data_IF_415952995294
#
_entry.id   IF_415952995294
#
_cell.length_a   1.000
_cell.length_b   1.000
_cell.length_c   1.000
_cell.angle_alpha   90.00
_cell.angle_beta   90.00
_cell.angle_gamma   90.00
#
_symmetry.space_group_name_H-M   'P 1'
#
loop_
_entity.id
_entity.type
_entity.pdbx_description
1 polymer ?
#
# COMPACT_ATOMS: atom_id res chain seq x y z
N UNK A 1 -4.63 0.74 9.90
CA UNK A 1 -5.36 1.58 8.60
C UNK A 1 -4.61 1.67 8.15
N UNK A 2 -3.58 2.35 8.22
CA UNK A 2 -2.88 3.13 6.86
C UNK A 2 -1.85 2.15 6.05
N UNK A 3 -1.63 1.16 6.93
CA UNK A 3 -1.09 -0.08 5.81
C UNK A 3 -2.32 -0.51 5.12
N UNK A 4 -3.45 -0.67 5.30
CA UNK A 4 -4.23 -0.97 4.34
C UNK A 4 -4.65 -0.18 3.16
N UNK A 5 -4.64 0.97 3.67
CA UNK A 5 -5.48 2.36 3.06
C UNK A 5 -4.40 2.21 1.59
N UNK A 6 -3.01 2.47 2.29
CA UNK A 6 -1.87 2.72 0.78
C UNK A 6 -1.67 1.30 0.26
N UNK A 7 -1.83 0.63 0.84
CA UNK A 7 -1.93 -0.99 -0.05
C UNK A 7 -3.32 -0.95 -1.05
N UNK A 8 -4.14 -0.55 -0.64
CA UNK A 8 -4.98 -0.70 -1.45
C UNK A 8 -5.04 0.84 -2.65
N UNK A 9 -4.32 1.90 -2.30
CA UNK A 9 -4.64 2.80 -3.04
C UNK A 9 -3.02 2.46 -4.00
N UNK A 10 -2.03 1.98 -3.83
CA UNK A 10 -1.27 1.16 -4.58
C UNK A 10 -1.53 0.40 -5.98
N UNK A 11 -2.95 0.16 -5.87
CA UNK A 11 -3.36 -0.50 -6.56
C UNK A 11 -3.00 -2.22 -6.99
N UNK A 12 -1.54 -2.22 -6.45
CA UNK A 12 -0.96 -3.85 -6.18
C UNK A 12 -0.95 -4.64 -5.34
N UNK A 13 -2.61 -5.24 -5.62
CA UNK A 13 -3.09 -6.10 -5.69
C UNK A 13 -4.26 -7.07 -6.07
N UNK A 14 -4.32 -8.34 -5.85
CA UNK A 14 -5.19 -8.97 -7.12
C UNK A 14 -6.77 -8.66 -7.23
N UNK A 15 -6.62 -8.49 -8.38
CA UNK A 15 -7.77 -7.17 -8.91
C UNK A 15 -9.24 -8.91 -8.88
N UNK A 16 -8.80 -9.94 -8.82
CA UNK A 16 -9.99 -10.74 -8.09
C UNK A 16 -10.45 -10.56 -6.85
N UNK A 17 -9.92 -9.92 -5.75
CA UNK A 17 -10.23 -9.24 -5.23
C UNK A 17 -11.42 -7.97 -4.86
N UNK A 18 -10.95 -7.28 -5.99
CA UNK A 18 -12.07 -5.69 -6.46
C UNK A 18 -13.61 -5.88 -6.09
N UNK A 19 -14.44 -7.72 -6.37
CA UNK A 19 -15.66 -6.97 -5.90
C UNK A 19 -15.91 -7.02 -4.35
N UNK A 20 -14.77 -7.68 -3.26
CA UNK A 20 -15.26 -7.80 -2.67
C UNK A 20 -14.92 -6.31 -1.25
N UNK A 21 -13.65 -5.73 -2.05
CA UNK A 21 -12.68 -4.24 -1.93
C UNK A 21 -13.77 -3.42 -2.08
N UNK A 22 -14.39 -3.35 -3.11
CA UNK A 22 -15.16 -2.48 -4.09
C UNK A 22 -15.55 -0.53 -3.10
N UNK A 23 -16.22 -1.39 -2.36
CA UNK A 23 -16.47 0.15 -1.34
C UNK A 23 -14.75 0.68 -0.92
N UNK A 24 -14.11 -0.19 -0.54
CA UNK A 24 -13.03 0.83 0.01
C UNK A 24 -12.03 1.34 -1.65
N UNK A 25 -11.84 0.19 -2.63
CA UNK A 25 -11.12 0.64 -3.88
C UNK A 25 -11.64 2.05 -4.47
N UNK A 26 -12.99 2.66 -4.59
CA UNK A 26 -14.02 3.74 -5.00
C UNK A 26 -13.40 4.95 -4.25
N UNK A 27 -13.22 4.66 -2.83
CA UNK A 27 -12.62 5.62 -2.14
C UNK A 27 -11.14 6.11 -2.16
N UNK A 28 -10.05 4.89 -2.38
CA UNK A 28 -8.97 4.98 -1.84
C UNK A 28 -8.33 4.93 -3.78
N UNK A 29 -8.64 4.83 -4.54
CA UNK A 29 -8.78 5.36 -5.85
C UNK A 29 -6.79 5.17 -5.94
N UNK A 30 -6.25 4.75 -6.58
CA UNK A 30 -4.69 5.15 -6.76
C UNK A 30 -4.74 5.99 -7.94
N UNK A 31 -3.78 6.96 -7.34
CA UNK A 31 -3.25 8.41 -8.14
C UNK A 31 -4.02 9.49 -7.83
N UNK A 32 -5.41 9.20 -6.49
CA UNK A 32 -6.65 10.19 -6.72
C UNK A 32 -5.94 10.31 -5.02
N UNK A 33 -6.52 11.62 -4.36
CA UNK A 33 -6.59 11.86 -2.92
C UNK A 33 -7.30 10.82 -2.51
N UNK A 34 -6.59 10.53 -1.12
CA UNK A 34 -7.47 9.60 0.31
C UNK A 34 -8.44 10.57 0.97
N UNK A 35 -9.48 10.44 1.05
CA UNK A 35 -10.06 11.13 2.22
C UNK A 35 -9.62 11.16 3.05
N UNK A 36 -9.51 12.37 3.86
CA UNK A 36 -8.99 12.61 5.01
C UNK A 36 -9.94 11.92 6.06
N UNK A 37 -11.03 11.25 6.30
CA UNK A 37 -11.25 10.84 7.31
C UNK A 37 -10.77 9.02 7.05
N UNK A 38 -9.80 8.63 6.60
CA UNK A 38 -8.90 7.22 6.62
C UNK A 38 -8.14 7.95 7.54
N UNK A 39 -7.89 8.71 8.45
CA UNK A 39 -6.43 9.41 8.94
C UNK A 39 -6.71 9.47 10.64
N UNK A 40 -6.78 8.03 10.39
CA UNK A 40 -6.71 7.49 11.94
C UNK A 40 -5.68 7.12 12.87
N UNK A 41 -5.15 7.64 13.69
CA UNK A 41 -3.75 7.19 14.73
C UNK A 41 -4.10 6.09 15.39
N UNK A 42 -5.44 5.50 15.17
CA UNK A 42 -5.87 4.29 16.64
C UNK A 42 -4.92 3.14 16.36
N UNK A 43 -4.21 2.54 17.55
CA UNK A 43 -3.33 1.37 17.52
C UNK A 43 -4.16 0.18 16.82
N UNK A 44 -5.13 0.04 17.22
CA UNK A 44 -6.28 -1.19 17.12
C UNK A 44 -7.09 -1.02 15.51
N UNK A 45 -6.74 -1.88 15.01
CA UNK A 45 -7.63 -1.71 13.79
C UNK A 45 -9.27 -1.45 13.81
N UNK A 46 -10.10 -2.38 14.50
CA UNK A 46 -11.44 -1.96 15.20
C UNK A 46 -11.62 -0.59 15.60
N UNK A 47 -11.24 -0.20 16.31
CA UNK A 47 -11.46 0.73 16.79
C UNK A 47 -11.09 2.38 15.23
N UNK A 48 -9.65 1.49 15.08
CA UNK A 48 -9.50 2.63 13.40
C UNK A 48 -10.91 2.75 12.63
N UNK A 49 -11.63 1.73 12.27
CA UNK A 49 -12.50 1.36 11.55
C UNK A 49 -13.90 2.02 11.95
N UNK A 50 -14.00 1.79 13.32
CA UNK A 50 -15.22 2.24 14.26
C UNK A 50 -15.04 4.08 13.66
N UNK A 51 -13.67 4.59 14.28
CA UNK A 51 -13.55 6.05 14.14
C UNK A 51 -13.78 6.69 12.23
N UNK A 52 -13.60 5.61 11.22
CA UNK A 52 -13.72 6.12 10.24
C UNK A 52 -14.88 6.03 9.93
N UNK A 53 -15.95 5.10 10.03
CA UNK A 53 -17.39 5.10 10.01
C UNK A 53 -17.84 6.04 10.95
N UNK A 54 -17.51 6.32 11.89
CA UNK A 54 -18.79 7.62 13.28
C UNK A 54 -18.29 9.22 12.64
N UNK A 55 -17.16 8.81 11.51
CA UNK A 55 -17.63 10.43 11.26
C UNK A 55 -18.67 11.21 10.40
N UNK A 56 -19.01 12.43 10.55
CA UNK A 56 -20.10 13.06 10.33
C UNK A 56 -20.52 12.96 8.92
N UNK A 57 -21.59 12.22 8.73
CA UNK A 57 -22.33 12.66 6.78
C UNK A 57 -21.90 13.85 6.18
N UNK A 58 -21.70 15.02 6.81
CA UNK A 58 -21.72 16.14 6.45
C UNK A 58 -20.21 16.17 6.31
N UNK A 59 -18.99 15.62 6.77
CA UNK A 59 -17.72 16.04 6.40
C UNK A 59 -17.14 14.85 5.59
N UNK A 60 -18.11 13.74 5.50
CA UNK A 60 -17.40 12.71 4.54
C UNK A 60 -18.39 13.39 3.09
N UNK A 61 -19.32 13.75 2.85
CA UNK A 61 -19.96 14.49 1.54
C UNK A 61 -18.92 15.62 1.15
N UNK A 62 -18.74 16.54 1.92
CA UNK A 62 -17.96 17.74 1.70
C UNK A 62 -16.52 16.89 0.94
N UNK A 63 -15.91 16.33 2.00
CA UNK A 63 -14.42 15.21 1.30
C UNK A 63 -14.75 14.78 -0.20
N UNK A 64 -15.97 13.98 -0.22
CA UNK A 64 -16.31 13.15 -1.38
C UNK A 64 -16.73 13.96 -2.81
N UNK A 65 -17.09 15.50 -2.43
CA UNK A 65 -17.68 16.22 -3.22
C UNK A 65 -16.21 16.80 -4.06
N UNK A 66 -15.01 17.40 -3.34
CA UNK A 66 -14.52 17.80 -3.06
C UNK A 66 -13.28 17.10 -3.68
N UNK A 67 -12.77 15.93 -3.30
CA UNK A 67 -11.50 14.94 -3.70
C UNK A 67 -12.23 14.10 -5.13
N UNK A 68 -13.64 13.70 -4.73
CA UNK A 68 -13.48 12.29 -6.33
C UNK A 68 -14.36 12.87 -6.96
N UNK A 69 -15.49 13.39 -6.47
CA UNK A 69 -16.60 13.72 -7.22
C UNK A 69 -17.46 12.33 -6.53
N UNK A 70 -18.97 12.65 -6.71
CA UNK A 70 -19.90 11.51 -6.59
C UNK A 70 -20.20 10.45 -7.96
N UNK A 71 -19.82 10.04 -8.06
CA UNK A 71 -19.63 9.42 -9.69
C UNK A 71 -20.48 8.03 -9.92
N UNK A 72 -20.60 7.52 -8.50
CA UNK A 72 -21.08 6.30 -8.21
C UNK A 72 -22.19 5.96 -7.31
N UNK A 73 -23.39 5.10 -7.86
CA UNK A 73 -24.10 5.43 -6.97
C UNK A 73 -24.03 4.81 -5.86
N UNK A 74 -22.93 3.92 -4.84
CA UNK A 74 -22.51 3.60 -3.89
C UNK A 74 -22.02 4.81 -3.26
N UNK A 75 -20.91 5.43 -4.09
CA UNK A 75 -20.44 7.38 -3.27
C UNK A 75 -21.10 7.89 -2.57
N UNK A 76 -22.24 7.74 -3.60
CA UNK A 76 -23.80 8.97 -3.20
C UNK A 76 -24.34 8.31 -2.26
N UNK A 77 -24.55 7.01 -1.77
CA UNK A 77 -25.24 6.00 -1.20
C UNK A 77 -23.66 6.56 0.44
N UNK A 78 -22.54 6.59 0.48
CA UNK A 78 -21.93 6.42 1.39
C UNK A 78 -22.65 8.61 1.76
N UNK A 79 -21.80 9.01 0.48
CA UNK A 79 -21.55 10.55 1.11
C UNK A 79 -23.32 11.12 1.21
N UNK A 80 -24.40 10.24 1.13
CA UNK A 80 -25.55 10.87 2.38
C UNK A 80 -25.80 9.87 3.50
N UNK A 81 -24.67 9.12 3.77
CA UNK A 81 -24.63 8.92 5.02
C UNK A 81 -25.38 7.40 5.39
N UNK A 82 -26.05 6.94 4.52
CA UNK A 82 -27.02 5.43 4.37
C UNK A 82 -26.23 4.49 5.08
N UNK A 83 -26.97 3.63 6.47
CA UNK A 83 -26.51 2.37 7.08
C UNK A 83 -25.72 1.64 6.25
N UNK A 84 -26.44 1.22 5.37
CA UNK A 84 -26.23 0.05 4.27
C UNK A 84 -24.84 0.48 3.77
N UNK A 85 -24.03 1.48 3.22
CA UNK A 85 -23.05 1.90 2.54
C UNK A 85 -22.25 1.87 3.57
N UNK A 86 -21.97 2.11 4.83
CA UNK A 86 -21.38 2.40 6.24
C UNK A 86 -20.51 0.67 6.35
N UNK A 87 -22.29 0.41 6.24
CA UNK A 87 -22.11 -1.45 6.68
C UNK A 87 -21.41 -2.19 5.64
N UNK A 88 -21.28 -1.69 4.24
CA UNK A 88 -20.48 -2.14 2.69
C UNK A 88 -18.84 -1.57 2.42
N UNK A 89 -18.71 -0.39 3.41
CA UNK A 89 -17.13 0.37 3.97
C UNK A 89 -16.66 -0.71 5.19
N UNK A 90 -17.58 -1.39 6.12
CA UNK A 90 -16.74 -1.97 7.17
C UNK A 90 -16.36 -3.09 6.65
N UNK A 91 -17.36 -3.89 6.00
CA UNK A 91 -17.14 -5.29 5.21
C UNK A 91 -16.02 -5.43 4.52
N UNK A 92 -15.48 -4.04 3.48
CA UNK A 92 -14.54 -4.09 2.33
C UNK A 92 -12.99 -3.49 3.34
N UNK A 93 -13.37 -2.81 4.43
CA UNK A 93 -12.36 -2.52 5.23
C UNK A 93 -11.30 -3.95 5.75
N UNK A 94 -12.54 -4.59 6.59
CA UNK A 94 -11.97 -6.04 7.64
C UNK A 94 -12.06 -7.03 6.15
N UNK A 95 -12.35 -7.59 5.11
CA UNK A 95 -11.69 -8.18 4.21
C UNK A 95 -10.99 -7.51 3.42
N UNK A 96 -10.38 -6.08 3.24
CA UNK A 96 -8.86 -5.86 3.13
C UNK A 96 -8.20 -5.66 3.73
N UNK A 97 -8.14 -6.05 5.02
CA UNK A 97 -7.36 -5.96 5.95
C UNK A 97 -6.81 -7.77 6.45
N UNK A 98 -7.81 -8.84 6.39
CA UNK A 98 -7.58 -10.15 6.29
C UNK A 98 -7.09 -11.00 5.09
N UNK A 99 -6.93 -9.87 3.46
CA UNK A 99 -6.24 -10.78 2.61
C UNK A 99 -5.40 -9.87 2.30
N UNK A 100 -5.48 -8.60 2.51
CA UNK A 100 -4.38 -7.90 2.14
C UNK A 100 -2.84 -7.54 3.49
N UNK A 101 -3.35 -7.66 4.77
CA UNK A 101 -2.36 -7.33 5.81
C UNK A 101 -2.26 -8.16 6.89
N UNK A 102 -3.67 -8.70 7.16
CA UNK A 102 -3.61 -10.00 8.55
C UNK A 102 -2.24 -11.03 8.79
N UNK A 103 -2.03 -11.41 7.42
CA UNK A 103 -1.07 -13.01 7.02
C UNK A 103 0.34 -12.60 7.53
N UNK A 104 0.70 -10.95 6.40
CA UNK A 104 2.43 -10.27 7.31
C UNK A 104 1.82 -9.39 8.28
N UNK A 105 1.32 -9.44 9.04
CA UNK A 105 1.25 -8.26 10.58
C UNK A 105 2.22 -8.33 11.18
N UNK A 106 2.52 -9.94 11.33
CA UNK A 106 3.42 -9.79 12.86
C UNK A 106 4.78 -9.21 12.42
N UNK A 107 4.95 -9.69 10.84
CA UNK A 107 6.20 -9.18 10.12
C UNK A 107 6.29 -7.31 10.12
N UNK A 108 4.93 -7.32 9.73
CA UNK A 108 5.35 -5.43 9.43
C UNK A 108 5.31 -4.87 10.45
N UNK A 109 4.71 -5.21 11.82
CA UNK A 109 4.71 -4.75 13.11
C UNK A 109 6.38 -4.97 13.35
N UNK A 110 6.76 -5.87 13.23
CA UNK A 110 8.23 -6.06 14.17
C UNK A 110 8.83 -4.69 13.09
N UNK A 111 8.98 -5.08 11.61
CA UNK A 111 9.64 -3.91 10.54
C UNK A 111 9.25 -2.33 11.28
N UNK A 112 8.02 -2.05 11.45
CA UNK A 112 7.97 -0.96 12.15
C UNK A 112 8.71 -0.47 13.30
N UNK A 113 8.15 -1.18 14.40
CA UNK A 113 8.78 -1.25 15.61
C UNK A 113 10.52 -1.46 15.96
N UNK A 114 10.91 -1.74 14.86
CA UNK A 114 12.67 -1.55 14.32
C UNK A 114 12.61 -0.05 14.05
N UNK A 115 12.03 0.43 12.92
CA UNK A 115 11.92 1.76 12.47
C UNK A 115 12.01 3.24 13.47
N UNK A 116 10.73 2.99 14.48
CA UNK A 116 10.26 3.66 15.18
C UNK A 116 11.85 3.78 16.38
N UNK A 117 12.09 2.34 16.41
CA UNK A 117 13.39 2.29 17.44
C UNK A 117 14.90 2.97 16.72
N UNK A 118 14.93 2.90 15.43
CA UNK A 118 16.23 3.73 14.75
C UNK A 118 16.25 5.31 14.85
N UNK A 119 14.57 5.40 13.96
CA UNK A 119 14.67 7.03 14.50
C UNK A 119 14.54 7.82 15.16
N UNK A 120 13.90 6.79 16.68
CA UNK A 120 14.15 7.30 18.15
C UNK A 120 15.89 7.68 18.70
N UNK A 121 16.79 6.61 18.48
CA UNK A 121 17.75 7.01 18.59
C UNK A 121 18.81 8.06 17.74
N UNK A 122 18.35 7.85 16.15
CA UNK A 122 19.02 8.88 15.70
C UNK A 122 18.81 10.14 16.19
N UNK A 123 17.49 10.35 16.62
CA UNK A 123 16.59 11.75 17.33
C UNK A 123 17.59 11.97 18.37
N UNK A 124 17.83 10.88 19.63
CA UNK A 124 18.39 11.15 20.75
C UNK A 124 19.68 11.43 20.24
N UNK A 125 20.94 11.04 19.58
CA UNK A 125 22.37 11.21 19.46
C UNK A 125 22.32 12.09 18.34
N UNK A 126 22.06 12.10 17.29
CA UNK A 126 22.04 13.34 16.11
C UNK A 126 21.43 14.36 16.04
N UNK A 127 20.15 14.41 17.02
CA UNK A 127 19.60 15.71 16.91
C UNK A 127 17.64 15.07 16.09
N UNK A 128 17.17 16.20 16.16
CA UNK A 128 15.79 16.36 15.59
C UNK A 128 16.04 16.16 13.39
N UNK A 129 16.96 17.48 13.42
CA UNK A 129 17.48 17.76 12.01
C UNK A 129 17.84 16.58 11.65
N UNK A 130 18.58 15.95 11.43
CA UNK A 130 19.45 15.12 11.03
C UNK A 130 18.11 13.56 11.28
N UNK A 131 17.33 13.54 12.19
CA UNK A 131 16.20 12.29 12.20
C UNK A 131 15.44 13.10 10.43
N UNK A 132 14.93 14.29 10.68
CA UNK A 132 13.66 14.89 10.12
C UNK A 132 14.18 14.96 8.40
N UNK A 133 15.75 15.20 7.68
CA UNK A 133 15.99 15.39 6.50
C UNK A 133 17.16 13.70 6.26
N UNK A 134 16.47 12.62 7.19
CA UNK A 134 16.98 11.33 6.60
C UNK A 134 15.71 10.07 6.69
N UNK A 135 14.67 11.11 7.08
CA UNK A 135 13.42 9.98 6.39
C UNK A 135 13.31 9.43 5.31
N UNK A 136 13.32 10.52 4.18
CA UNK A 136 12.83 9.87 2.52
C UNK A 136 13.82 11.30 1.36
N UNK A 137 14.33 10.94 0.57
CA UNK A 137 15.42 11.75 -0.51
C UNK A 137 14.06 12.75 -0.53
N UNK A 138 12.71 12.84 -0.52
CA UNK A 138 12.02 14.06 -0.74
C UNK A 138 11.68 14.73 0.57
N UNK A 139 11.93 14.38 1.37
CA UNK A 139 11.99 15.36 2.73
C UNK A 139 13.31 15.66 3.03
N UNK A 140 13.40 17.06 3.35
CA UNK A 140 14.35 18.20 3.70
C UNK A 140 13.91 18.53 4.73
N UNK A 141 15.13 18.90 5.77
CA UNK A 141 15.08 19.85 7.35
C UNK A 141 16.21 20.92 7.07
N UNK A 142 15.52 22.28 6.95
CA UNK A 142 15.60 23.23 7.02
C UNK A 142 15.27 24.32 7.91
N UNK A 143 15.83 24.16 9.37
CA UNK A 143 15.78 24.98 10.40
C UNK A 143 14.79 25.89 10.15
N UNK A 144 13.46 26.15 10.87
CA UNK A 144 12.70 26.11 11.58
C UNK A 144 11.55 24.93 10.43
N UNK A 145 11.78 25.08 9.38
CA UNK A 145 10.79 24.42 8.59
C UNK A 145 11.24 22.79 8.15
N UNK A 146 10.23 21.95 7.64
CA UNK A 146 10.47 21.01 7.59
C UNK A 146 9.39 20.89 5.67
N UNK A 147 10.56 20.87 4.91
CA UNK A 147 9.89 20.90 3.11
C UNK A 147 9.80 19.38 3.00
N UNK A 148 8.66 19.28 2.26
CA UNK A 148 7.89 17.77 1.69
C UNK A 148 7.95 18.02 0.05
N UNK A 149 8.46 17.27 -1.04
CA UNK A 149 8.25 17.21 -2.40
C UNK A 149 7.03 16.70 -2.68
N UNK A 150 6.10 17.07 -2.78
CA UNK A 150 4.55 16.87 -3.38
C UNK A 150 3.94 17.05 -4.58
N UNK A 151 2.96 16.74 -4.86
CA UNK A 151 2.46 17.30 -5.93
C UNK A 151 1.59 18.50 -6.18
N UNK A 152 1.98 19.15 -5.08
CA UNK A 152 0.87 20.56 -5.01
C UNK A 152 2.19 21.50 -3.85
N UNK A 153 1.85 23.20 -4.08
CA UNK A 153 2.87 23.62 -2.99
C UNK A 153 1.42 24.57 -2.02
N UNK A 154 2.14 24.08 -0.53
CA UNK A 154 1.95 24.62 0.39
C UNK A 154 2.45 24.83 1.50
N UNK A 155 2.15 25.98 2.21
CA UNK A 155 2.68 26.12 3.62
C UNK A 155 2.01 25.85 4.91
N UNK A 156 2.47 25.62 5.75
CA UNK A 156 1.52 24.78 6.66
C UNK A 156 2.30 25.40 8.27
N UNK A 157 1.32 26.55 8.95
CA UNK A 157 2.16 26.80 10.39
C UNK A 157 1.64 25.85 11.08
N UNK A 158 2.44 24.49 11.95
CA UNK A 158 2.00 24.15 12.86
C UNK A 158 1.41 24.64 14.20
N UNK A 159 1.48 25.96 14.37
CA UNK A 159 0.76 26.65 15.65
C UNK A 159 1.46 25.79 16.88
N UNK A 160 2.48 25.13 16.76
CA UNK A 160 2.41 24.31 18.76
C UNK A 160 1.53 23.05 18.58
N UNK A 161 0.58 22.61 17.49
CA UNK A 161 0.16 21.49 17.48
C UNK A 161 0.84 20.16 17.04
N UNK A 162 2.20 20.23 16.76
CA UNK A 162 3.22 19.32 16.08
C UNK A 162 2.64 19.27 15.03
N UNK A 163 3.31 17.71 14.37
CA UNK A 163 3.03 16.73 13.51
C UNK A 163 3.26 15.55 14.15
N UNK A 164 2.47 14.44 13.75
CA UNK A 164 3.06 13.07 13.81
C UNK A 164 3.33 12.39 12.46
N UNK A 165 4.49 11.40 13.04
CA UNK A 165 5.44 11.24 11.40
C UNK A 165 4.98 10.03 11.55
N UNK A 166 4.51 9.10 10.55
CA UNK A 166 4.20 7.90 10.31
C UNK A 166 5.08 6.76 9.64
N UNK A 167 5.54 5.75 9.49
CA UNK A 167 6.25 5.21 9.22
C UNK A 167 5.49 4.24 8.40
N UNK A 168 5.50 4.01 6.89
CA UNK A 168 4.41 2.98 6.34
C UNK A 168 5.15 2.03 5.24
N UNK A 169 4.94 0.82 5.56
CA UNK A 169 5.72 -0.30 5.13
C UNK A 169 5.24 -0.64 4.12
N UNK A 170 4.16 -0.38 3.44
CA UNK A 170 3.36 -1.37 2.62
C UNK A 170 2.58 -0.68 1.36
N UNK A 171 2.59 -0.06 -0.07
CA UNK A 171 1.97 0.75 -0.66
C UNK A 171 2.70 2.12 -0.52
N UNK A 172 3.09 2.67 0.11
CA UNK A 172 3.64 3.83 -0.03
C UNK A 172 5.07 4.25 -0.68
N UNK A 173 5.47 4.92 -1.71
CA UNK A 173 6.82 4.93 -2.61
C UNK A 173 6.89 6.18 -2.13
N UNK A 174 6.45 6.91 -2.53
CA UNK A 174 6.92 8.65 -1.88
C UNK A 174 6.06 9.17 -0.39
N UNK A 175 6.78 10.09 -0.61
CA UNK A 175 6.11 10.75 1.09
C UNK A 175 4.48 11.40 0.70
N UNK A 176 3.33 11.32 2.03
CA UNK A 176 2.35 11.64 1.51
C UNK A 176 1.97 12.67 2.91
N UNK A 177 1.21 13.46 2.97
CA UNK A 177 0.82 14.16 4.21
C UNK A 177 -0.43 14.50 4.29
N UNK A 178 -1.02 14.41 5.23
CA UNK A 178 -2.45 15.10 5.82
C UNK A 178 -2.25 15.84 6.48
N UNK A 179 -2.60 16.96 5.94
CA UNK A 179 -2.96 18.56 6.68
C UNK A 179 -3.83 18.96 7.50
N UNK A 180 -4.87 18.40 7.14
CA UNK A 180 -6.16 18.75 7.97
C UNK A 180 -6.70 17.63 9.29
N UNK A 181 -5.99 16.37 9.04
CA UNK A 181 -6.05 15.52 10.53
C UNK A 181 -6.34 15.97 11.90
N UNK A 182 -7.38 15.09 12.63
CA UNK A 182 -7.16 16.05 13.84
C UNK A 182 -6.66 14.66 14.32
N UNK A 183 -5.87 14.87 15.82
CA UNK A 183 -5.65 16.30 16.28
C UNK A 183 -4.94 17.28 16.01
N UNK A 184 -3.83 16.11 14.78
CA UNK A 184 -2.83 17.08 14.00
C UNK A 184 -2.30 16.64 13.18
N UNK A 185 -1.88 16.87 11.91
CA UNK A 185 -1.33 16.95 10.73
C UNK A 185 -0.33 15.29 10.92
N UNK A 186 -0.77 14.80 9.51
CA UNK A 186 0.78 13.69 9.52
C UNK A 186 1.28 13.87 8.55
N UNK A 187 2.46 13.67 8.56
CA UNK A 187 3.48 12.58 7.40
C UNK A 187 3.71 11.50 7.57
N UNK A 188 2.99 10.74 6.40
CA UNK A 188 4.11 9.38 6.35
C UNK A 188 5.18 9.08 5.04
N UNK A 189 5.68 8.75 5.40
CA UNK A 189 6.92 8.50 4.61
C UNK A 189 7.16 6.97 4.56
N UNK A 190 7.38 6.43 3.17
CA UNK A 190 7.68 4.78 2.93
C UNK A 190 9.04 4.88 3.78
N UNK A 191 9.05 3.79 4.48
CA UNK A 191 10.33 3.22 5.43
C UNK A 191 10.45 1.64 3.46
N UNK A 192 11.56 1.57 3.87
CA UNK A 192 13.24 1.36 2.57
C UNK A 192 12.81 0.07 3.08
N UNK A 193 11.98 -0.97 3.23
CA UNK A 193 12.28 -2.30 2.92
C UNK A 193 13.45 -2.66 2.22
N UNK A 194 14.62 -3.88 2.36
CA UNK A 194 15.45 -3.96 2.30
C UNK A 194 15.16 -4.73 0.57
N UNK A 195 14.55 -3.91 -0.45
CA UNK A 195 14.51 -4.68 -1.97
C UNK A 195 15.66 -6.04 -2.02
N UNK A 196 15.17 -7.40 -2.46
CA UNK A 196 15.84 -8.24 -2.64
C UNK A 196 16.52 -7.73 -3.98
N UNK A 197 17.89 -7.12 -4.21
CA UNK A 197 18.38 -6.32 -5.64
C UNK A 197 18.45 -7.41 -6.73
N UNK A 198 18.31 -7.22 -7.53
CA UNK A 198 18.06 -8.69 -8.71
C UNK A 198 19.23 -9.25 -8.32
N UNK A 199 20.49 -9.16 -8.34
CA UNK A 199 21.53 -9.81 -7.58
C UNK A 199 20.77 -10.90 -6.54
N UNK A 200 20.48 -10.43 -5.79
CA UNK A 200 20.29 -11.17 -4.47
C UNK A 200 18.83 -11.84 -4.77
N UNK A 201 18.17 -11.71 -5.69
CA UNK A 201 16.77 -12.81 -5.77
C UNK A 201 17.44 -13.72 -6.83
N UNK A 202 18.47 -13.11 -7.70
CA UNK A 202 19.51 -14.24 -8.57
C UNK A 202 20.26 -15.30 -7.81
N UNK A 203 20.78 -14.85 -6.56
CA UNK A 203 21.23 -15.27 -5.89
C UNK A 203 20.95 -16.66 -5.25
N UNK A 204 19.53 -16.35 -4.97
CA UNK A 204 18.52 -17.20 -4.16
C UNK A 204 17.84 -18.18 -5.08
N UNK A 205 17.48 -17.70 -6.14
CA UNK A 205 16.15 -18.77 -6.56
C UNK A 205 17.12 -19.23 -8.42
N UNK A 206 18.11 -18.69 -8.41
CA UNK A 206 19.00 -19.06 -9.67
C UNK A 206 18.09 -18.00 -10.70
N UNK A 207 19.15 -17.14 -11.98
CA UNK A 207 19.00 -16.34 -12.76
C UNK A 207 17.98 -16.86 -13.40
N UNK A 208 17.63 -18.29 -14.25
CA UNK A 208 16.31 -18.48 -14.89
C UNK A 208 15.30 -18.61 -14.56
N UNK A 209 15.30 -18.55 -12.80
CA UNK A 209 13.88 -18.64 -12.03
C UNK A 209 13.37 -17.28 -11.68
N UNK A 210 14.49 -16.38 -11.32
CA UNK A 210 14.29 -14.79 -11.60
C UNK A 210 13.64 -14.52 -12.95
N UNK A 211 14.76 -14.88 -14.26
CA UNK A 211 13.71 -14.31 -15.38
C UNK A 211 11.97 -14.77 -15.55
N UNK A 212 12.06 -15.89 -15.08
CA UNK A 212 10.56 -16.62 -14.96
C UNK A 212 9.67 -15.80 -14.50
N UNK A 213 10.12 -15.51 -12.90
CA UNK A 213 9.23 -14.60 -12.66
C UNK A 213 8.79 -13.45 -12.75
N UNK A 214 9.94 -12.77 -13.15
CA UNK A 214 9.96 -11.07 -13.99
C UNK A 214 9.03 -11.23 -15.16
N UNK A 215 9.25 -12.41 -15.75
CA UNK A 215 8.33 -12.67 -17.24
C UNK A 215 6.95 -12.81 -16.85
N UNK A 216 6.37 -13.09 -15.45
CA UNK A 216 4.91 -13.28 -15.09
C UNK A 216 4.39 -11.79 -14.15
N UNK A 217 4.71 -10.96 -14.25
CA UNK A 217 4.73 -9.71 -14.42
C UNK A 217 3.33 -9.15 -15.07
N UNK A 218 3.08 -9.88 -16.09
CA UNK A 218 2.12 -10.02 -17.29
C UNK A 218 1.70 -11.55 -16.93
N UNK A 219 0.62 -11.93 -16.89
CA UNK A 219 -0.03 -13.11 -17.46
C UNK A 219 0.54 -14.15 -18.58
N UNK A 220 1.24 -15.02 -18.45
CA UNK A 220 1.85 -15.94 -19.61
C UNK A 220 1.50 -17.51 -19.64
N UNK A 221 0.92 -17.90 -21.09
CA UNK A 221 0.78 -19.63 -21.33
C UNK A 221 2.77 -20.28 -20.71
N UNK A 222 2.66 -21.30 -20.71
CA UNK A 222 3.90 -21.45 -20.51
C UNK A 222 4.96 -21.24 -22.15
N UNK A 223 4.45 -21.59 -23.08
CA UNK A 223 4.35 -21.00 -24.14
C UNK A 223 4.89 -19.50 -24.75
N UNK A 224 4.45 -19.26 -24.04
CA UNK A 224 4.81 -17.66 -23.88
C UNK A 224 5.77 -17.18 -23.11
N UNK A 225 5.63 -17.91 -21.69
CA UNK A 225 6.78 -17.76 -21.11
C UNK A 225 8.36 -18.15 -21.64
N UNK A 226 8.18 -19.37 -22.23
CA UNK A 226 9.58 -20.24 -23.17
C UNK A 226 9.74 -19.17 -23.99
N UNK A 227 9.45 -18.16 -24.97
CA UNK A 227 9.54 -17.61 -25.73
C UNK A 227 10.20 -16.55 -25.17
N UNK A 228 9.76 -15.66 -24.12
CA UNK A 228 9.78 -14.35 -23.07
C UNK A 228 11.21 -14.38 -23.13
N UNK A 229 11.39 -15.86 -22.26
CA UNK A 229 12.81 -15.72 -21.30
C UNK A 229 13.74 -16.52 -22.18
N UNK A 230 13.45 -17.01 -23.25
CA UNK A 230 14.65 -18.02 -24.16
C UNK A 230 15.12 -19.36 -24.26
N UNK A 231 14.09 -19.79 -23.31
CA UNK A 231 14.50 -21.55 -22.84
C UNK A 231 13.18 -22.52 -23.23
N UNK A 232 13.81 -23.36 -23.15
CA UNK A 232 13.14 -24.34 -24.24
C UNK A 232 11.89 -24.80 -22.91
N UNK A 233 10.23 -25.07 -23.93
CA UNK A 233 9.33 -25.42 -23.28
C UNK A 233 9.17 -26.16 -21.95
N UNK A 234 9.95 -27.23 -21.59
CA UNK A 234 9.76 -27.96 -20.71
C UNK A 234 10.85 -27.38 -19.19
N UNK A 235 11.83 -26.84 -19.84
CA UNK A 235 12.13 -26.04 -19.09
C UNK A 235 11.57 -25.03 -18.08
N UNK A 236 10.61 -24.54 -19.29
CA UNK A 236 9.55 -23.20 -18.72
C UNK A 236 8.86 -23.86 -18.04
N UNK A 237 7.90 -25.15 -18.18
CA UNK A 237 6.98 -25.56 -17.45
C UNK A 237 7.61 -26.05 -15.94
N UNK A 238 9.46 -26.45 -16.01
CA UNK A 238 9.58 -26.93 -14.91
C UNK A 238 9.89 -25.59 -14.10
N UNK A 239 10.17 -24.45 -14.24
CA UNK A 239 10.78 -23.52 -13.62
C UNK A 239 9.13 -23.30 -13.07
N UNK A 240 8.03 -22.66 -13.88
CA UNK A 240 6.20 -22.64 -13.73
C UNK A 240 6.19 -23.63 -12.50
N UNK A 241 6.10 -25.15 -12.61
CA UNK A 241 6.00 -25.74 -11.54
C UNK A 241 6.31 -25.68 -10.45
N UNK A 242 8.17 -25.21 -10.27
CA UNK A 242 8.46 -24.89 -9.59
C UNK A 242 8.74 -23.85 -8.44
N UNK A 243 8.19 -22.80 -9.06
CA UNK A 243 7.84 -21.25 -8.38
C UNK A 243 6.30 -21.74 -7.93
N UNK A 244 5.08 -22.14 -8.82
CA UNK A 244 4.14 -22.55 -7.97
C UNK A 244 4.40 -23.54 -6.69
N UNK A 245 4.56 -24.37 -6.57
CA UNK A 245 5.16 -25.02 -5.77
C UNK A 245 5.21 -24.30 -4.35
N UNK A 246 6.72 -23.57 -4.57
CA UNK A 246 7.16 -22.40 -3.28
C UNK A 246 6.38 -21.67 -3.90
N UNK A 247 4.95 -21.74 -4.24
CA UNK A 247 4.08 -20.16 -3.82
C UNK A 247 3.86 -18.94 -4.59
N UNK A 248 4.95 -19.09 -5.46
CA UNK A 248 5.15 -17.45 -6.03
C UNK A 248 4.34 -17.27 -7.07
N UNK A 249 3.64 -18.80 -8.24
CA UNK A 249 2.95 -18.42 -9.14
C UNK A 249 1.77 -19.27 -8.91
N UNK A 250 0.66 -18.83 -9.40
CA UNK A 250 -0.50 -19.47 -9.30
C UNK A 250 -1.07 -19.75 -11.30
N UNK A 251 -1.69 -20.99 -11.53
CA UNK A 251 -2.06 -21.24 -12.52
C UNK A 251 -3.60 -21.33 -12.57
N UNK A 252 -4.42 -20.80 -13.72
CA UNK A 252 -5.97 -20.85 -14.08
C UNK A 252 -5.79 -21.23 -15.27
N UNK A 253 -6.95 -21.75 -15.61
CA UNK A 253 -7.64 -21.95 -17.24
C UNK A 253 -8.58 -20.51 -17.75
N UNK A 254 -7.70 -20.70 -18.82
CA UNK A 254 -8.74 -19.75 -19.51
C UNK A 254 -9.26 -20.18 -20.61
N UNK A 255 -10.28 -20.37 -21.04
CA UNK A 255 -10.21 -20.95 -22.36
C UNK A 255 -9.82 -22.68 -22.48
N UNK A 256 -9.45 -22.56 -23.96
CA UNK A 256 -8.58 -23.79 -23.93
C UNK A 256 -7.02 -23.61 -23.19
N UNK A 257 -6.28 -22.84 -22.63
CA UNK A 257 -5.27 -22.27 -22.35
C UNK A 257 -4.76 -22.48 -21.02
N UNK A 258 -3.81 -22.38 -20.26
CA UNK A 258 -2.93 -22.82 -18.85
C UNK A 258 -2.31 -21.41 -19.08
N UNK A 259 -2.85 -20.26 -18.29
CA UNK A 259 -1.79 -19.26 -17.78
C UNK A 259 -1.68 -19.05 -16.35
N UNK A 260 0.09 -18.82 -16.50
CA UNK A 260 0.73 -18.71 -14.90
C UNK A 260 0.32 -17.02 -14.74
N UNK A 261 0.30 -16.47 -13.10
CA UNK A 261 0.19 -15.24 -12.83
C UNK A 261 1.20 -15.41 -11.51
N UNK A 262 1.65 -14.19 -10.89
CA UNK A 262 2.33 -14.26 -9.65
C UNK A 262 1.01 -14.00 -8.73
N UNK A 263 1.31 -14.69 -7.94
CA UNK A 263 0.49 -14.25 -6.21
C UNK A 263 1.33 -13.24 -5.84
N UNK A 264 0.48 -12.94 -4.44
CA UNK A 264 1.08 -12.05 -4.02
C UNK A 264 2.38 -12.11 -3.20
N UNK A 265 2.81 -13.60 -3.48
CA UNK A 265 4.05 -13.43 -3.46
C UNK A 265 5.14 -12.99 -3.47
N UNK A 266 5.18 -13.51 -4.87
CA UNK A 266 5.43 -13.55 -6.26
C UNK A 266 5.92 -12.02 -6.67
N UNK A 267 5.13 -11.54 -6.45
CA UNK A 267 4.78 -9.71 -6.63
C UNK A 267 6.10 -9.32 -5.13
N UNK A 268 6.03 -9.49 -3.88
CA UNK A 268 6.55 -8.89 -2.82
C UNK A 268 8.14 -9.26 -3.48
N UNK A 269 8.23 -10.59 -3.77
CA UNK A 269 9.88 -10.36 -4.56
C UNK A 269 10.11 -9.83 -5.52
N UNK A 270 9.44 -9.10 -6.18
CA UNK A 270 9.91 -8.08 -7.50
C UNK A 270 9.74 -6.89 -7.39
N UNK A 271 9.16 -6.28 -6.22
CA UNK A 271 8.72 -4.80 -5.55
C UNK A 271 9.58 -4.14 -4.93
#
# INVERSE_FOLDING_TARGET
MYELVFTVHSGNWDRLLLPQIRPLAELVRPGRFIPDFFNSARADFDEAVRQVLDVPATRVRDQIANMLGTTSPWLRSFAAGTPTSRQDLRAALHTGYRDLIEHNWPETRQAFDAEVRLRSSQAVTRGLGDLLGNLHPAISWTAPALHVELAWDTEIALRGTGMLIVPVLHGLTRPAVSMFAEPQPLLFYPVATPQPSGASLELALGRTRTLVLRALTSERTTTELAKHVGISLPTASQHATALRTAGFVSTHRNGRSVRHRLTRRGWELLT
#
